data_IF_455528609786
#
_entry.id   IF_455528609786
#
_cell.length_a   1.000
_cell.length_b   1.000
_cell.length_c   1.000
_cell.angle_alpha   90.00
_cell.angle_beta   90.00
_cell.angle_gamma   90.00
#
_symmetry.space_group_name_H-M   'P 1'
#
loop_
_entity.id
_entity.type
_entity.pdbx_description
1 polymer ?
#
# COMPACT_ATOMS: atom_id res chain seq x y z
N UNK A 1 5.16 13.42 -0.23
CA UNK A 1 4.86 11.70 -0.65
C UNK A 1 3.47 11.79 -1.58
N UNK A 2 2.58 12.39 -1.41
CA UNK A 2 1.06 12.09 -1.52
C UNK A 2 1.20 12.44 -3.23
N UNK A 3 2.34 13.53 -3.79
CA UNK A 3 2.12 14.30 -5.00
C UNK A 3 2.99 13.26 -6.13
N UNK A 4 3.81 12.47 -5.23
CA UNK A 4 4.84 11.53 -6.12
C UNK A 4 4.37 10.23 -5.98
N UNK A 5 3.17 9.90 -5.25
CA UNK A 5 2.28 8.80 -5.19
C UNK A 5 0.98 8.81 -6.45
N UNK A 6 0.13 9.95 -7.03
CA UNK A 6 -0.91 10.21 -7.68
C UNK A 6 -0.01 9.86 -8.93
N UNK A 7 1.40 10.78 -9.33
CA UNK A 7 2.12 11.05 -10.22
C UNK A 7 2.30 9.61 -10.71
N UNK A 8 2.90 8.23 -9.77
CA UNK A 8 3.15 7.50 -10.01
C UNK A 8 1.77 5.97 -10.65
N UNK A 9 0.50 6.79 -10.12
CA UNK A 9 -0.77 6.09 -10.52
C UNK A 9 -0.79 6.90 -11.55
N UNK A 10 -0.81 7.84 -11.98
CA UNK A 10 -1.55 8.39 -13.57
C UNK A 10 -0.21 7.63 -14.67
N UNK A 11 0.70 7.75 -14.42
CA UNK A 11 1.94 7.08 -15.07
C UNK A 11 1.44 5.71 -15.53
N UNK A 12 1.29 5.02 -14.05
CA UNK A 12 1.14 3.36 -14.99
C UNK A 12 -0.34 2.42 -15.16
N UNK A 13 -1.14 3.44 -14.58
CA UNK A 13 -2.80 3.01 -14.94
C UNK A 13 -3.13 4.09 -15.76
N UNK A 14 -2.69 5.11 -16.08
CA UNK A 14 -3.78 5.95 -16.76
C UNK A 14 -4.79 6.72 -16.16
N UNK A 15 -5.49 7.39 -17.23
CA UNK A 15 -7.05 8.25 -16.84
C UNK A 15 -8.01 7.57 -17.55
N UNK A 16 -8.16 6.54 -18.33
CA UNK A 16 -9.01 5.75 -18.73
C UNK A 16 -9.62 4.93 -17.92
N UNK A 17 -9.24 4.52 -16.82
CA UNK A 17 -9.76 3.42 -16.21
C UNK A 17 -9.27 3.88 -14.41
N UNK A 18 -10.14 3.44 -13.37
CA UNK A 18 -9.87 3.33 -11.86
C UNK A 18 -8.34 1.93 -11.83
N UNK A 19 -7.72 2.36 -10.73
CA UNK A 19 -6.85 1.34 -10.35
C UNK A 19 -7.38 -0.05 -9.90
N UNK A 20 -6.68 -0.96 -9.71
CA UNK A 20 -7.20 -2.36 -10.06
C UNK A 20 -5.50 -3.61 -9.24
N UNK A 21 -6.43 -4.28 -8.34
CA UNK A 21 -5.28 -5.07 -7.79
C UNK A 21 -4.04 -5.72 -8.60
N UNK A 22 -4.57 -6.09 -9.97
CA UNK A 22 -3.70 -6.68 -10.78
C UNK A 22 -2.25 -5.23 -10.89
N UNK A 23 -2.58 -4.14 -10.93
CA UNK A 23 -1.55 -3.57 -10.87
C UNK A 23 -1.14 -2.93 -10.11
N UNK A 24 -0.93 -3.74 -9.04
CA UNK A 24 -0.38 -3.95 -7.64
C UNK A 24 1.53 -3.95 -8.25
N UNK A 25 1.76 -4.67 -9.04
CA UNK A 25 3.41 -4.60 -9.21
C UNK A 25 3.65 -3.55 -10.17
N UNK A 26 3.18 -2.91 -10.13
CA UNK A 26 3.46 -1.42 -11.36
C UNK A 26 3.50 -0.13 -10.18
N UNK A 27 2.72 -0.80 -9.24
CA UNK A 27 2.48 0.97 -8.51
C UNK A 27 3.52 0.65 -6.82
N UNK A 28 5.21 0.51 -7.15
CA UNK A 28 5.88 0.33 -6.13
C UNK A 28 6.21 1.11 -4.71
N UNK A 29 6.07 2.39 -5.33
CA UNK A 29 5.88 3.65 -4.41
C UNK A 29 4.29 3.58 -3.22
N UNK A 30 3.24 3.39 -4.11
CA UNK A 30 2.11 3.19 -3.32
C UNK A 30 2.53 2.10 -2.53
N UNK A 31 2.94 0.71 -3.06
CA UNK A 31 2.99 -0.89 -1.93
C UNK A 31 3.91 -0.07 -0.97
N UNK A 32 5.13 0.62 -1.45
CA UNK A 32 5.93 0.48 -0.01
C UNK A 32 5.09 1.80 1.07
N UNK A 33 3.98 2.58 -0.01
CA UNK A 33 3.52 3.60 1.69
C UNK A 33 2.85 3.10 2.26
N UNK A 34 1.96 1.93 1.66
CA UNK A 34 0.93 1.10 2.97
C UNK A 34 1.97 0.48 3.59
N UNK A 35 3.03 -0.01 3.39
CA UNK A 35 3.89 -1.04 4.35
C UNK A 35 4.17 -0.14 5.05
N UNK A 36 5.14 1.28 4.68
CA UNK A 36 5.27 1.95 5.64
C UNK A 36 4.21 2.32 6.53
N UNK A 37 3.20 2.91 6.67
CA UNK A 37 1.84 2.80 7.65
C UNK A 37 1.46 2.12 8.26
N UNK A 38 1.94 0.62 7.97
CA UNK A 38 1.17 -0.26 8.62
C UNK A 38 2.22 -0.86 9.65
N UNK A 39 3.76 -0.27 9.35
CA UNK A 39 4.43 -0.68 10.48
C UNK A 39 5.37 0.51 10.94
N UNK A 40 4.36 2.10 11.11
CA UNK A 40 4.30 2.67 12.40
C UNK A 40 3.03 2.59 12.95
N UNK A 41 1.96 2.28 12.26
CA UNK A 41 0.80 2.08 12.61
C UNK A 41 0.12 1.21 12.53
N UNK A 42 0.61 -0.42 12.90
CA UNK A 42 -0.06 -1.54 12.81
C UNK A 42 -1.51 -1.38 13.35
N UNK A 43 -2.52 -2.13 12.48
CA UNK A 43 -3.70 -1.85 12.67
C UNK A 43 -4.15 -2.92 13.75
N UNK A 44 -3.24 -3.65 14.32
CA UNK A 44 -3.11 -4.61 15.27
C UNK A 44 -2.25 -4.62 16.42
N UNK A 45 -1.71 -3.69 17.05
CA UNK A 45 -0.52 -3.68 17.84
C UNK A 45 -0.44 -4.86 18.83
N UNK A 46 -1.40 -5.39 19.09
CA UNK A 46 -1.32 -6.73 19.93
C UNK A 46 -1.69 -7.73 19.61
N UNK A 47 -1.78 -7.46 18.13
CA UNK A 47 -2.34 -9.13 17.65
C UNK A 47 -3.15 -9.72 17.82
N UNK A 48 -2.92 -11.64 17.74
CA UNK A 48 -4.06 -12.34 18.40
C UNK A 48 -3.19 -13.23 19.44
N UNK A 49 -3.48 -13.48 20.85
CA UNK A 49 -2.65 -13.60 21.80
C UNK A 49 -2.06 -15.14 21.50
N UNK A 50 -0.90 -15.54 21.81
CA UNK A 50 -0.27 -16.95 22.04
C UNK A 50 0.00 -17.03 23.05
N UNK A 51 -0.44 -18.55 22.97
CA UNK A 51 -0.20 -19.19 24.48
C UNK A 51 0.80 -20.11 24.22
N UNK A 52 2.22 -20.25 25.08
CA UNK A 52 3.06 -21.08 24.80
C UNK A 52 2.82 -22.94 25.77
N UNK A 53 2.70 -23.63 25.76
CA UNK A 53 2.65 -24.47 25.83
C UNK A 53 3.69 -25.48 27.05
#
# INVERSE_FOLDING_TARGET
>A
VKKKLYEEIDQNVGFSRTPTISDRNRLLLLEATIREVLCLRPVAPMLIPHKAN
#
